data_IF_646882252752
#
_entry.id   IF_646882252752
#
_cell.length_a   1.000
_cell.length_b   1.000
_cell.length_c   1.000
_cell.angle_alpha   90.00
_cell.angle_beta   90.00
_cell.angle_gamma   90.00
#
_symmetry.space_group_name_H-M   'P 1'
#
loop_
_entity.id
_entity.type
_entity.pdbx_description
1 polymer ?
#
# COMPACT_ATOMS: atom_id res chain seq x y z
N UNK A 1 1.79 6.31 5.28
CA UNK A 1 1.56 6.35 3.87
C UNK A 1 0.26 7.08 3.47
N UNK A 2 -1.29 7.34 4.35
CA UNK A 2 -2.00 7.79 3.96
C UNK A 2 -1.61 9.46 4.80
N UNK A 3 -1.16 9.99 5.44
CA UNK A 3 -0.78 11.34 5.56
C UNK A 3 0.36 12.01 4.55
N UNK A 4 1.29 11.00 4.05
CA UNK A 4 2.19 11.59 3.46
C UNK A 4 1.96 11.66 1.91
N UNK A 5 0.49 11.23 1.68
CA UNK A 5 -0.36 11.06 0.17
C UNK A 5 -1.15 12.16 -0.14
N UNK A 6 -1.80 12.46 1.24
CA UNK A 6 -2.77 13.49 1.51
C UNK A 6 -3.90 13.26 1.82
N UNK A 7 -3.89 11.85 1.43
CA UNK A 7 -5.80 11.17 1.09
C UNK A 7 -6.26 10.43 2.75
N UNK A 8 -7.38 10.67 2.40
CA UNK A 8 -8.29 10.11 3.54
C UNK A 8 -7.84 8.02 3.30
N UNK A 9 -7.93 7.76 4.89
CA UNK A 9 -7.94 6.21 4.64
C UNK A 9 -9.34 5.75 3.80
N UNK A 10 -10.11 6.34 4.51
CA UNK A 10 -11.89 6.24 3.22
C UNK A 10 -11.62 6.04 1.66
N UNK A 11 -10.67 7.26 1.31
CA UNK A 11 -10.42 7.44 0.12
C UNK A 11 -9.65 6.27 -0.79
N UNK A 12 -8.63 6.20 0.04
CA UNK A 12 -7.62 5.19 -0.37
C UNK A 12 -8.64 3.96 -0.26
N UNK A 13 -9.96 3.67 0.57
CA UNK A 13 -10.35 1.96 0.08
C UNK A 13 -11.41 2.33 -0.95
N UNK A 14 -12.35 3.13 -0.95
CA UNK A 14 -13.16 3.58 -2.18
C UNK A 14 -11.93 2.96 -3.30
N UNK A 15 -10.98 3.52 -3.78
CA UNK A 15 -10.03 3.75 -4.79
C UNK A 15 -9.64 2.15 -5.00
N UNK A 16 -9.36 1.25 -3.66
CA UNK A 16 -8.82 -0.24 -3.82
C UNK A 16 -10.61 -0.99 -4.12
N UNK A 17 -11.14 -0.37 -4.29
CA UNK A 17 -12.86 -1.30 -4.42
C UNK A 17 -13.47 -1.49 -3.31
N UNK A 18 -12.87 -1.61 -2.19
CA UNK A 18 -12.77 -2.09 -0.37
C UNK A 18 -14.20 -0.94 0.45
N UNK A 19 -14.50 -1.53 1.17
CA UNK A 19 -15.53 -0.52 1.92
C UNK A 19 -13.92 -0.22 3.01
N UNK A 20 -14.60 1.14 3.65
CA UNK A 20 -13.41 1.84 4.12
C UNK A 20 -13.24 0.90 5.85
N UNK A 21 -14.50 0.52 6.28
CA UNK A 21 -14.03 -0.55 7.37
C UNK A 21 -13.33 -1.50 7.14
N UNK A 22 -13.54 -2.04 5.81
CA UNK A 22 -12.36 -3.69 5.73
C UNK A 22 -11.05 -3.15 5.23
N UNK A 23 -11.05 -1.90 4.78
CA UNK A 23 -9.28 -1.61 4.61
C UNK A 23 -9.16 -0.91 5.74
N UNK A 24 -9.32 -0.14 6.84
CA UNK A 24 -9.16 0.20 8.23
C UNK A 24 -8.81 -1.11 9.00
N UNK A 25 -9.56 -1.99 8.72
CA UNK A 25 -9.44 -3.51 9.71
C UNK A 25 -7.72 -3.92 9.02
N UNK A 26 -7.57 -4.03 7.91
CA UNK A 26 -6.82 -4.79 7.54
C UNK A 26 -5.34 -3.91 7.53
N UNK A 27 -5.51 -2.57 7.65
CA UNK A 27 -4.56 -1.76 8.23
C UNK A 27 -3.63 -1.91 9.76
N UNK A 28 -5.24 -2.14 10.51
CA UNK A 28 -4.63 -2.31 11.79
C UNK A 28 -3.99 -4.27 12.33
N UNK A 29 -4.00 -4.75 10.85
CA UNK A 29 -3.61 -6.56 10.69
C UNK A 29 -2.19 -5.86 10.00
N UNK A 30 -1.62 -5.03 9.67
CA UNK A 30 -0.60 -4.69 8.68
C UNK A 30 -0.45 -5.83 7.07
N UNK A 31 -2.15 -6.03 6.73
CA UNK A 31 -2.30 -7.48 6.23
C UNK A 31 -2.18 -7.12 5.04
N UNK A 32 -1.49 -6.32 4.45
CA UNK A 32 -1.57 -5.76 2.86
C UNK A 32 -0.45 -6.71 2.07
N UNK A 33 -1.27 -7.41 0.87
CA UNK A 33 -0.66 -8.44 -0.30
C UNK A 33 0.06 -6.85 -1.55
N UNK A 34 0.94 -7.22 -2.00
CA UNK A 34 1.68 -6.21 -2.56
C UNK A 34 1.08 -6.12 -3.92
N UNK A 35 0.21 -6.84 -4.25
CA UNK A 35 -0.92 -6.26 -5.18
C UNK A 35 -2.02 -5.11 -4.65
N UNK A 36 -2.37 -5.35 -3.49
CA UNK A 36 -3.01 -4.36 -2.62
C UNK A 36 -2.45 -3.00 -2.70
N UNK A 37 -0.67 -2.95 -2.40
CA UNK A 37 -0.13 -1.89 -2.12
C UNK A 37 0.28 -1.13 -3.95
N UNK A 38 0.77 -2.26 -4.49
CA UNK A 38 0.21 -1.59 -6.16
C UNK A 38 -0.77 -0.89 -6.25
N UNK A 39 -2.25 -1.49 -6.15
CA UNK A 39 -3.15 -0.80 -6.63
C UNK A 39 -3.75 0.53 -5.83
N UNK A 40 -3.28 0.48 -4.44
CA UNK A 40 -3.30 2.16 -4.09
C UNK A 40 -2.26 2.78 -3.85
N UNK A 41 -0.92 2.11 -4.80
CA UNK A 41 0.08 3.51 -5.61
C UNK A 41 -1.01 3.97 -6.46
N UNK A 42 -0.90 3.12 -7.51
CA UNK A 42 -1.67 3.40 -9.14
C UNK A 42 -2.39 4.21 -9.11
N UNK A 43 -3.90 4.19 -8.16
CA UNK A 43 -5.07 5.42 -7.43
C UNK A 43 -4.32 6.05 -6.84
N UNK A 44 -2.96 6.64 -5.99
CA UNK A 44 -3.02 7.74 -5.47
C UNK A 44 -1.96 8.09 -6.45
N UNK A 45 -1.98 7.95 -7.52
CA UNK A 45 -0.51 8.63 -8.45
C UNK A 45 0.66 8.21 -8.01
N UNK A 46 1.10 7.00 -7.66
CA UNK A 46 2.45 6.90 -6.56
C UNK A 46 3.01 6.04 -7.20
N UNK A 47 4.67 5.17 -7.39
CA UNK A 47 5.06 4.36 -7.47
C UNK A 47 5.23 3.04 -6.19
N UNK A 48 4.38 2.16 -6.41
CA UNK A 48 5.02 0.99 -5.63
C UNK A 48 6.45 0.64 -5.60
N UNK A 49 7.26 0.24 -4.95
CA UNK A 49 8.82 -0.39 -5.14
C UNK A 49 8.75 -1.16 -3.64
N UNK A 50 8.81 -2.46 -4.48
CA UNK A 50 9.30 -3.60 -3.13
C UNK A 50 10.67 -4.10 -3.81
N UNK A 51 11.74 -4.01 -2.60
CA UNK A 51 12.86 -4.68 -2.78
C UNK A 51 13.14 -5.54 -1.89
N UNK A 52 13.79 -6.38 -2.23
CA UNK A 52 14.58 -8.08 -1.01
C UNK A 52 16.10 -7.15 -0.19
N UNK A 53 15.89 -6.80 0.79
CA UNK A 53 17.36 -6.63 0.92
C UNK A 53 17.96 -7.88 1.80
N UNK A 54 19.17 -8.30 1.11
CA UNK A 54 20.17 -9.20 1.50
C UNK A 54 21.09 -9.14 2.97
N UNK A 55 21.25 -9.97 3.34
CA UNK A 55 22.00 -10.09 4.39
C UNK A 55 23.59 -9.34 4.35
N UNK A 56 23.76 -9.27 2.81
CA UNK A 56 24.70 -9.08 1.92
C UNK A 56 24.93 -7.38 1.76
N UNK A 57 23.56 -6.75 1.88
CA UNK A 57 23.44 -5.26 1.51
C UNK A 57 22.88 -4.57 0.38
N UNK A 58 23.16 -6.38 -0.80
CA UNK A 58 22.29 -6.15 -1.61
C UNK A 58 20.84 -5.80 -1.97
N UNK A 59 20.50 -5.12 -2.81
CA UNK A 59 18.95 -4.75 -3.12
C UNK A 59 18.82 -5.21 -4.82
N UNK A 60 17.42 -6.27 -4.13
CA UNK A 60 16.44 -7.06 -5.34
C UNK A 60 15.22 -6.12 -5.69
N UNK A 61 14.88 -5.67 -6.66
CA UNK A 61 13.81 -5.34 -7.16
C UNK A 61 12.96 -6.32 -7.90
N UNK A 62 11.88 -6.28 -8.15
CA UNK A 62 10.73 -6.96 -8.93
C UNK A 62 10.04 -6.48 -9.53
#
# INVERSE_FOLDING_TARGET
MCVKLGISVSALGRMSGKSPQAFSQKMKRESFTVDELKQIADAAGCRYEGAFIMSSGEKVTY
#
